data_IF_767800099858
#
_entry.id   IF_767800099858
#
_cell.length_a   1.000
_cell.length_b   1.000
_cell.length_c   1.000
_cell.angle_alpha   90.00
_cell.angle_beta   90.00
_cell.angle_gamma   90.00
#
_symmetry.space_group_name_H-M   'P 1'
#
loop_
_entity.id
_entity.type
_entity.pdbx_description
1 polymer ?
#
# COMPACT_ATOMS: atom_id res chain seq x y z
N UNK A 1 37.75 6.61 4.91
CA UNK A 1 36.77 6.16 3.63
C UNK A 1 37.62 5.36 2.62
N UNK A 2 36.77 4.88 1.72
CA UNK A 2 37.05 3.47 1.01
C UNK A 2 36.04 3.04 0.23
N UNK A 3 36.34 3.81 -1.52
CA UNK A 3 35.43 4.35 -2.54
C UNK A 3 35.65 3.15 -3.53
N UNK A 4 34.74 2.19 -4.18
CA UNK A 4 34.67 1.43 -5.23
C UNK A 4 35.05 1.99 -6.03
N UNK A 5 35.74 1.63 -6.98
CA UNK A 5 36.72 2.38 -8.58
C UNK A 5 36.37 1.08 -9.43
N UNK A 6 36.34 -0.35 -8.77
CA UNK A 6 35.87 -1.75 -9.93
C UNK A 6 37.36 -1.21 -10.52
N UNK A 7 38.53 -1.29 -10.10
CA UNK A 7 39.67 -0.87 -10.80
C UNK A 7 40.76 -2.36 -10.68
N UNK A 8 39.83 -3.18 -10.55
CA UNK A 8 40.47 -5.14 -10.21
C UNK A 8 39.91 -5.81 -11.52
N UNK A 9 40.30 -6.63 -11.40
CA UNK A 9 40.19 -7.82 -12.41
C UNK A 9 38.27 -8.75 -12.37
N UNK A 10 37.81 -8.37 -11.79
CA UNK A 10 36.61 -8.75 -11.81
C UNK A 10 35.41 -7.93 -10.62
N UNK A 11 34.30 -8.36 -10.08
CA UNK A 11 33.88 -7.01 -9.27
C UNK A 11 33.79 -7.75 -8.13
N UNK A 12 34.60 -8.49 -7.04
CA UNK A 12 34.45 -9.24 -5.59
C UNK A 12 34.92 -7.95 -5.28
N UNK A 13 33.80 -7.86 -4.03
CA UNK A 13 34.26 -7.00 -2.55
C UNK A 13 35.99 -7.26 -2.25
N UNK A 14 36.73 -8.67 -1.87
CA UNK A 14 37.62 -9.39 -1.78
C UNK A 14 39.03 -8.67 -2.76
N UNK A 15 38.57 -8.35 -3.77
CA UNK A 15 39.67 -7.66 -4.42
C UNK A 15 40.24 -6.52 -3.96
N UNK A 16 41.44 -6.22 -3.42
CA UNK A 16 41.65 -4.89 -2.80
C UNK A 16 42.01 -3.54 -4.25
N UNK A 17 42.35 -3.97 -5.52
CA UNK A 17 42.51 -3.17 -6.56
C UNK A 17 40.72 -2.64 -7.10
N UNK A 18 39.96 -3.46 -6.99
CA UNK A 18 38.40 -2.77 -6.89
C UNK A 18 38.04 -1.30 -5.35
N UNK A 19 39.23 -1.37 -4.76
CA UNK A 19 38.94 0.02 -3.79
C UNK A 19 39.78 0.89 -4.32
N UNK A 20 39.86 2.35 -3.52
CA UNK A 20 40.74 3.27 -3.83
C UNK A 20 41.03 3.60 -2.21
N UNK A 21 42.39 3.32 -1.55
CA UNK A 21 43.05 3.46 -2.26
C UNK A 21 44.07 1.86 -2.48
N UNK A 22 43.19 0.85 -3.25
CA UNK A 22 43.57 -0.58 -2.96
C UNK A 22 43.51 -1.49 -1.55
N UNK A 23 42.65 -1.24 -1.19
CA UNK A 23 42.37 -1.80 0.07
C UNK A 23 41.10 -2.47 0.47
N UNK A 24 41.06 -3.19 0.72
CA UNK A 24 39.59 -4.32 1.30
C UNK A 24 39.01 -3.40 2.86
N UNK A 25 37.40 -3.02 2.96
CA UNK A 25 37.28 -2.19 3.84
C UNK A 25 37.24 -2.97 5.39
N UNK A 26 36.95 -2.81 5.89
CA UNK A 26 37.32 -3.19 7.97
C UNK A 26 36.58 -2.56 8.64
N UNK A 27 36.43 -3.04 9.66
CA UNK A 27 35.18 -2.28 10.54
C UNK A 27 35.49 -0.88 11.17
N UNK A 28 36.60 -0.53 10.32
CA UNK A 28 37.77 1.50 10.75
C UNK A 28 37.13 1.93 9.94
N UNK A 29 36.34 1.06 8.86
CA UNK A 29 36.17 2.15 7.04
C UNK A 29 34.95 2.24 7.24
N UNK A 30 34.35 3.12 6.42
CA UNK A 30 33.49 3.99 5.67
C UNK A 30 33.57 3.28 4.78
N UNK A 31 32.53 2.31 3.59
CA UNK A 31 32.95 1.88 2.53
C UNK A 31 31.48 2.65 1.40
N UNK A 32 32.46 2.95 0.17
CA UNK A 32 31.59 3.90 -0.58
C UNK A 32 31.12 3.04 -1.92
N UNK A 33 30.10 2.97 -2.70
CA UNK A 33 29.81 2.17 -4.02
C UNK A 33 29.41 3.42 -4.76
N UNK A 34 29.53 3.72 -5.90
CA UNK A 34 29.32 4.43 -6.53
C UNK A 34 29.41 4.21 -8.46
N UNK A 35 28.37 4.57 -9.67
CA UNK A 35 28.92 4.01 -10.58
C UNK A 35 29.11 2.53 -10.98
N UNK A 36 29.27 1.50 -10.25
CA UNK A 36 29.24 0.45 -10.08
C UNK A 36 28.83 -0.59 -9.12
N UNK A 37 29.30 -1.89 -9.60
CA UNK A 37 28.14 -3.15 -8.47
C UNK A 37 29.47 -3.79 -7.79
N UNK A 38 29.87 -3.76 -6.98
CA UNK A 38 30.64 -4.88 -6.26
C UNK A 38 29.83 -6.30 -5.85
N UNK A 39 30.39 -7.22 -5.87
CA UNK A 39 29.53 -8.58 -5.70
C UNK A 39 30.74 -9.21 -4.14
N UNK A 40 30.16 -9.94 -3.33
CA UNK A 40 30.49 -11.15 -2.39
C UNK A 40 29.80 -12.20 -2.89
N UNK A 41 30.41 -13.33 -3.37
CA UNK A 41 29.96 -14.42 -3.30
C UNK A 41 30.82 -15.70 -2.56
N UNK A 42 30.00 -16.55 -2.66
CA UNK A 42 30.84 -17.70 -1.42
C UNK A 42 30.87 -17.21 -0.17
N UNK A 43 31.57 -18.34 0.35
CA UNK A 43 31.97 -18.55 2.14
C UNK A 43 33.28 -17.36 1.92
N UNK A 44 32.83 -16.72 2.55
CA UNK A 44 34.21 -15.62 3.25
C UNK A 44 33.89 -15.58 4.49
N UNK A 45 35.01 -16.21 5.28
CA UNK A 45 35.30 -16.73 6.41
C UNK A 45 37.08 -15.75 6.85
N UNK A 46 36.85 -14.87 7.57
CA UNK A 46 35.64 -14.25 8.58
C UNK A 46 34.67 -13.31 7.29
N UNK A 47 33.75 -13.35 7.45
CA UNK A 47 32.30 -12.78 7.19
C UNK A 47 33.40 -11.13 6.57
N UNK A 48 33.01 -10.79 5.77
CA UNK A 48 33.23 -9.29 4.62
C UNK A 48 32.85 -8.05 6.10
N UNK A 49 33.43 -7.10 6.33
CA UNK A 49 33.45 -6.07 7.59
C UNK A 49 32.97 -4.50 6.79
N UNK A 50 32.60 -3.84 7.40
CA UNK A 50 32.90 -2.38 7.41
C UNK A 50 31.85 -1.93 8.44
N UNK A 51 32.70 -0.20 8.46
CA UNK A 51 31.81 0.27 9.59
C UNK A 51 30.94 0.94 8.95
N UNK A 52 30.25 1.10 7.77
CA UNK A 52 29.03 2.06 7.45
C UNK A 52 29.17 1.85 5.77
N UNK A 53 28.56 1.65 4.90
CA UNK A 53 28.01 1.38 3.49
C UNK A 53 26.98 2.05 2.81
N UNK A 54 27.38 3.24 2.02
CA UNK A 54 26.58 4.00 1.41
C UNK A 54 26.59 3.77 -0.02
N UNK A 55 25.77 3.54 -0.90
CA UNK A 55 25.15 3.52 -2.45
C UNK A 55 25.39 5.00 -2.42
N UNK A 56 26.12 5.65 -3.57
CA UNK A 56 25.96 6.93 -4.28
C UNK A 56 24.66 7.25 -4.99
N UNK A 57 24.19 8.69 -5.27
CA UNK A 57 23.32 9.15 -6.25
C UNK A 57 23.52 9.12 -7.53
N UNK A 58 24.57 8.09 -8.06
CA UNK A 58 25.02 7.77 -9.16
C UNK A 58 24.18 5.99 -9.27
N UNK A 59 23.60 5.57 -10.40
CA UNK A 59 23.76 4.12 -10.03
C UNK A 59 25.08 3.46 -10.05
N UNK A 60 24.63 2.19 -8.67
CA UNK A 60 25.93 1.29 -8.30
C UNK A 60 25.11 0.60 -7.16
N UNK A 61 25.86 -0.23 -7.19
CA UNK A 61 25.02 -1.64 -6.19
C UNK A 61 26.29 -2.34 -5.40
N UNK A 62 25.96 -3.41 -4.06
CA UNK A 62 26.05 -4.73 -3.84
C UNK A 62 25.04 -5.21 -3.96
N UNK A 63 25.62 -6.60 -4.19
CA UNK A 63 24.92 -8.37 -4.41
C UNK A 63 25.68 -8.71 -3.40
N UNK A 64 25.06 -9.53 -2.87
CA UNK A 64 25.42 -10.45 -1.91
C UNK A 64 24.63 -11.38 -2.30
N UNK A 65 25.67 -12.60 -2.74
CA UNK A 65 24.76 -13.82 -3.31
C UNK A 65 25.71 -15.30 -2.99
N UNK A 66 25.21 -16.03 -2.05
CA UNK A 66 25.28 -17.12 -1.72
C UNK A 66 25.20 -18.31 -2.69
N UNK A 67 26.39 -18.94 -3.20
CA UNK A 67 26.36 -20.04 -4.31
C UNK A 67 26.39 -21.25 -3.29
N UNK A 68 27.15 -22.18 -3.68
CA UNK A 68 27.57 -23.43 -3.50
C UNK A 68 27.65 -23.45 -1.25
N UNK A 69 28.02 -21.86 -1.00
CA UNK A 69 28.36 -21.43 0.30
C UNK A 69 27.65 -19.95 0.71
N UNK A 70 27.54 -19.93 1.61
CA UNK A 70 26.55 -19.05 2.65
C UNK A 70 27.65 -17.89 2.17
N UNK A 71 27.25 -16.08 2.04
CA UNK A 71 27.83 -14.97 1.73
C UNK A 71 27.34 -14.24 2.64
N UNK A 72 27.82 -13.50 2.91
CA UNK A 72 27.30 -12.91 4.26
C UNK A 72 28.57 -11.04 4.21
N UNK A 73 27.99 -10.01 5.04
CA UNK A 73 28.19 -9.17 4.82
C UNK A 73 27.98 -7.82 6.42
N UNK A 74 29.15 -7.94 7.41
CA UNK A 74 28.75 -7.12 8.15
C UNK A 74 29.01 -6.05 8.31
N UNK A 75 28.06 -5.04 8.62
CA UNK A 75 28.54 -3.81 8.78
C UNK A 75 28.31 -2.96 10.03
N UNK A 76 29.01 -2.76 11.04
CA UNK A 76 28.94 -2.20 12.26
C UNK A 76 27.93 -1.09 13.11
N UNK A 77 27.57 -0.38 11.40
CA UNK A 77 26.46 1.02 11.88
C UNK A 77 25.72 0.62 10.52
N UNK A 78 25.53 1.69 10.19
CA UNK A 78 24.46 1.57 9.01
C UNK A 78 24.91 1.70 7.44
N UNK A 79 23.64 1.06 6.82
CA UNK A 79 23.60 0.67 5.67
C UNK A 79 22.80 2.16 4.76
N UNK A 80 23.00 2.60 4.03
CA UNK A 80 22.46 4.01 3.26
C UNK A 80 22.47 3.46 1.62
N UNK A 81 21.41 3.26 1.39
CA UNK A 81 20.93 2.96 -0.51
C UNK A 81 20.43 3.80 -0.80
N UNK A 82 20.93 5.18 -1.81
CA UNK A 82 20.57 6.33 -1.97
C UNK A 82 19.57 6.14 -3.52
N UNK A 83 18.91 6.94 -3.86
CA UNK A 83 18.01 6.97 -5.05
C UNK A 83 18.59 6.03 -6.35
N UNK A 84 19.83 5.95 -6.51
CA UNK A 84 20.22 5.71 -7.58
C UNK A 84 21.38 4.10 -7.32
N UNK A 85 21.12 3.88 -6.02
CA UNK A 85 21.71 2.59 -5.57
C UNK A 85 20.64 1.28 -5.37
N UNK A 86 21.52 0.14 -5.44
CA UNK A 86 21.14 -1.04 -5.44
C UNK A 86 21.83 -1.79 -4.43
N UNK A 87 20.40 -2.21 -3.81
CA UNK A 87 21.29 -3.64 -2.52
C UNK A 87 20.52 -5.19 -2.80
N UNK A 88 21.24 -6.31 -3.37
CA UNK A 88 20.59 -7.45 -4.09
C UNK A 88 21.22 -7.93 -2.89
N UNK A 89 19.99 -9.50 -2.31
CA UNK A 89 20.37 -10.24 -1.72
C UNK A 89 20.25 -11.54 -2.18
N UNK A 90 20.86 -12.55 -2.61
CA UNK A 90 20.09 -14.41 -2.85
C UNK A 90 20.59 -13.87 -4.60
N UNK A 91 19.56 -15.29 -5.01
CA UNK A 91 19.88 -15.63 -6.13
C UNK A 91 21.33 -15.91 -6.80
N UNK A 92 22.40 -16.49 -6.24
CA UNK A 92 23.33 -17.34 -6.49
C UNK A 92 23.57 -18.64 -6.17
N UNK A 93 22.61 -19.46 -5.77
CA UNK A 93 22.86 -20.53 -5.66
C UNK A 93 22.22 -21.01 -4.19
N UNK A 94 22.36 -22.64 -4.07
CA UNK A 94 21.29 -23.11 -2.31
C UNK A 94 21.93 -22.52 -1.32
N UNK A 95 22.70 -21.53 -1.17
CA UNK A 95 23.35 -21.30 0.16
C UNK A 95 22.93 -19.68 0.31
N UNK A 96 22.86 -19.27 2.23
CA UNK A 96 21.96 -17.87 2.50
C UNK A 96 22.78 -16.99 1.99
N UNK A 97 22.39 -15.49 1.84
CA UNK A 97 22.84 -14.82 1.07
C UNK A 97 22.13 -13.65 2.96
N UNK A 98 23.14 -12.98 3.44
CA UNK A 98 22.96 -12.68 5.01
C UNK A 98 23.93 -11.15 4.65
N UNK A 99 22.74 -10.10 5.13
CA UNK A 99 23.27 -8.41 5.70
C UNK A 99 23.08 -8.52 6.97
N UNK A 100 24.09 -8.45 7.84
CA UNK A 100 23.66 -8.23 9.24
C UNK A 100 24.48 -6.43 9.73
N UNK A 101 23.83 -5.37 10.21
CA UNK A 101 23.58 -3.94 10.35
C UNK A 101 23.04 -3.69 11.50
N UNK A 102 23.29 -2.51 11.40
CA UNK A 102 23.36 -1.55 13.02
C UNK A 102 21.64 -0.50 12.23
N UNK A 103 21.50 -0.02 10.92
CA UNK A 103 20.46 0.22 10.33
C UNK A 103 20.35 0.04 9.06
N UNK A 104 19.28 0.19 8.51
CA UNK A 104 19.56 0.36 7.08
C UNK A 104 18.23 1.61 6.96
N UNK A 105 18.91 2.93 5.81
CA UNK A 105 18.15 3.55 5.19
C UNK A 105 17.86 3.35 3.67
N UNK A 106 17.01 3.38 2.64
CA UNK A 106 16.96 3.42 1.50
C UNK A 106 16.14 4.01 0.91
N UNK A 107 16.50 4.70 -0.50
CA UNK A 107 15.62 5.98 -1.00
C UNK A 107 15.72 5.18 -2.46
N UNK A 108 16.72 3.83 -2.51
CA UNK A 108 16.79 3.19 -4.09
C UNK A 108 16.34 1.72 -3.98
N UNK A 109 17.05 1.01 -4.94
CA UNK A 109 16.59 -0.37 -4.73
C UNK A 109 16.87 -1.61 -3.78
N UNK A 110 16.26 -2.13 -2.83
CA UNK A 110 16.44 -3.70 -2.16
C UNK A 110 15.92 -4.77 -2.55
N UNK A 111 16.64 -5.49 -3.03
CA UNK A 111 15.65 -6.67 -3.86
C UNK A 111 16.61 -8.20 -3.22
N UNK A 112 15.63 -8.53 -1.91
CA UNK A 112 16.33 -9.48 -1.46
C UNK A 112 14.98 -11.14 -1.85
N UNK A 113 15.98 -11.63 -2.08
CA UNK A 113 15.72 -13.05 -3.22
C UNK A 113 15.45 -14.22 -1.93
N UNK A 114 14.78 -14.96 -2.45
CA UNK A 114 14.81 -16.07 -1.41
C UNK A 114 15.87 -16.62 -0.87
N UNK A 115 15.76 -16.68 0.24
CA UNK A 115 16.74 -17.06 1.38
C UNK A 115 18.07 -16.30 1.64
N UNK A 116 17.32 -14.96 0.86
CA UNK A 116 17.84 -13.57 1.13
C UNK A 116 17.30 -13.05 3.21
N UNK A 117 18.85 -12.71 3.74
CA UNK A 117 18.37 -12.24 5.05
C UNK A 117 19.06 -11.24 5.61
N UNK A 118 18.18 -9.94 5.81
CA UNK A 118 18.39 -8.57 6.40
C UNK A 118 18.80 -9.11 7.92
N UNK A 119 19.39 -8.39 8.79
CA UNK A 119 19.03 -8.21 9.93
C UNK A 119 19.70 -7.38 10.62
N UNK A 120 19.13 -6.77 11.06
CA UNK A 120 19.45 -5.50 11.57
C UNK A 120 19.00 -5.31 13.64
N UNK A 121 20.22 -4.52 14.02
CA UNK A 121 19.99 -4.07 15.69
C UNK A 121 18.67 -3.02 15.63
N UNK A 122 18.67 -2.06 14.75
CA UNK A 122 18.24 -0.42 14.90
C UNK A 122 16.64 -0.88 13.80
N UNK A 123 16.38 -0.12 13.02
CA UNK A 123 15.36 0.32 12.11
C UNK A 123 15.79 0.13 10.91
N UNK A 124 14.78 -0.61 10.17
CA UNK A 124 14.83 -0.29 9.05
C UNK A 124 13.62 0.86 8.36
N UNK A 125 14.52 2.02 7.31
CA UNK A 125 13.44 2.85 6.89
C UNK A 125 13.52 3.08 5.52
N UNK A 126 12.69 2.98 4.81
CA UNK A 126 12.53 3.24 3.33
C UNK A 126 11.82 4.71 3.38
N UNK A 127 12.56 5.36 2.84
CA UNK A 127 11.68 7.10 1.93
C UNK A 127 11.54 6.97 0.55
N UNK A 128 11.74 6.26 -0.39
CA UNK A 128 11.47 6.50 -1.89
C UNK A 128 11.98 5.19 -1.89
N UNK A 129 11.36 4.63 -3.73
CA UNK A 129 12.12 4.07 -4.50
C UNK A 129 11.70 2.55 -4.19
N UNK A 130 12.10 1.15 -4.25
CA UNK A 130 11.04 -0.34 -4.41
C UNK A 130 12.38 -1.02 -3.42
N UNK A 131 11.19 -1.83 -2.26
CA UNK A 131 11.88 -3.06 -1.39
C UNK A 131 10.90 -3.93 -1.73
N UNK A 132 11.86 -5.26 -2.37
CA UNK A 132 11.21 -6.42 -2.79
C UNK A 132 11.38 -7.35 -2.35
N UNK A 133 11.11 -8.21 -1.18
CA UNK A 133 10.96 -9.15 -0.61
C UNK A 133 10.43 -10.28 -1.01
N UNK A 134 11.39 -11.40 -1.76
CA UNK A 134 11.09 -12.57 -2.46
C UNK A 134 10.98 -13.87 -1.65
N UNK A 135 10.14 -14.02 -0.58
CA UNK A 135 10.32 -15.12 -0.02
C UNK A 135 11.50 -14.95 1.18
N UNK A 136 11.89 -14.07 1.53
CA UNK A 136 12.86 -13.67 2.03
C UNK A 136 12.23 -13.26 4.05
N UNK A 137 13.70 -13.03 4.68
CA UNK A 137 13.81 -12.87 6.12
C UNK A 137 13.87 -11.14 6.13
N UNK A 138 13.09 -10.44 6.71
CA UNK A 138 13.72 -8.98 7.04
C UNK A 138 13.30 -9.12 9.05
N UNK A 139 14.48 -9.18 9.92
CA UNK A 139 14.63 -8.72 11.25
C UNK A 139 15.06 -7.33 11.47
N UNK A 140 13.99 -6.56 12.21
CA UNK A 140 14.82 -4.99 12.50
C UNK A 140 13.83 -4.87 13.82
N UNK A 141 14.41 -4.08 14.83
CA UNK A 141 13.46 -3.62 15.77
C UNK A 141 11.68 -2.57 14.84
N UNK A 142 11.95 -1.99 13.83
CA UNK A 142 10.73 -1.63 13.39
C UNK A 142 11.51 -1.15 11.88
N UNK A 143 10.52 -1.22 10.99
CA UNK A 143 10.31 -1.38 9.72
C UNK A 143 9.32 -0.16 9.64
N UNK A 144 9.55 1.29 8.32
CA UNK A 144 9.18 2.12 8.42
C UNK A 144 9.16 2.35 6.79
N UNK A 145 8.03 2.49 6.26
CA UNK A 145 8.02 2.83 4.46
C UNK A 145 7.12 4.18 4.70
N UNK A 146 7.97 5.47 4.39
CA UNK A 146 7.47 6.94 4.36
C UNK A 146 7.13 7.05 3.01
N UNK A 147 7.91 6.60 1.88
CA UNK A 147 7.03 6.33 0.22
C UNK A 147 7.72 5.44 -0.50
N UNK A 148 7.36 5.28 -1.69
CA UNK A 148 7.89 3.91 -2.36
C UNK A 148 6.69 2.65 -2.68
N UNK A 149 7.16 2.06 -3.23
CA UNK A 149 6.77 0.45 -3.05
C UNK A 149 7.47 -0.25 -2.30
N UNK A 150 6.48 -1.51 -1.07
CA UNK A 150 7.83 -2.27 -0.24
C UNK A 150 6.71 -3.19 -0.55
N UNK A 151 7.10 -4.02 -2.13
CA UNK A 151 6.72 -5.49 -2.29
C UNK A 151 7.22 -6.23 -1.39
N UNK A 152 7.05 -7.42 -0.43
CA UNK A 152 7.11 -8.52 0.52
C UNK A 152 6.22 -9.25 0.10
N UNK A 153 6.85 -10.63 -0.12
CA UNK A 153 6.47 -12.11 1.03
C UNK A 153 7.39 -12.40 1.83
N UNK A 154 7.29 -13.63 2.46
CA UNK A 154 8.30 -14.20 3.33
C UNK A 154 7.65 -13.70 4.90
N UNK A 155 8.71 -13.24 5.43
CA UNK A 155 8.78 -13.08 7.34
C UNK A 155 9.25 -11.63 7.10
N UNK A 156 8.52 -11.01 7.97
CA UNK A 156 9.45 -9.63 9.10
C UNK A 156 9.24 -10.12 10.15
N UNK A 157 10.48 -9.56 10.77
CA UNK A 157 10.13 -9.17 12.49
C UNK A 157 10.43 -7.84 12.81
N UNK A 158 9.71 -7.31 13.50
CA UNK A 158 9.89 -5.63 13.87
C UNK A 158 8.29 -5.46 14.12
N UNK A 159 8.18 -4.21 14.34
CA UNK A 159 7.12 -3.39 14.24
C UNK A 159 6.53 -2.64 12.45
N UNK A 160 5.93 -3.04 12.10
CA UNK A 160 5.77 -2.28 10.71
C UNK A 160 5.17 -0.81 10.48
N UNK A 161 4.92 -0.07 9.76
CA UNK A 161 4.52 1.47 9.52
C UNK A 161 4.53 1.74 7.98
N UNK A 162 3.36 1.68 7.52
CA UNK A 162 2.98 2.09 5.97
C UNK A 162 2.32 3.69 6.18
N UNK A 163 3.14 4.61 5.50
CA UNK A 163 2.85 5.90 5.33
C UNK A 163 4.03 6.63 6.48
N UNK A 164 3.60 8.18 6.32
CA UNK A 164 4.15 9.03 7.41
C UNK A 164 3.30 9.99 7.85
N UNK A 165 2.28 10.13 7.06
CA UNK A 165 1.40 11.34 6.87
C UNK A 165 1.89 12.70 6.38
N UNK A 166 2.38 12.82 5.35
CA UNK A 166 3.42 13.92 4.94
C UNK A 166 3.08 13.56 3.26
N UNK A 167 1.85 12.94 2.92
CA UNK A 167 1.07 12.81 1.32
C UNK A 167 1.70 12.04 0.34
N UNK A 168 2.84 11.70 0.86
CA UNK A 168 3.68 11.04 0.02
C UNK A 168 3.15 9.46 -0.17
N UNK A 169 2.45 9.14 -1.10
CA UNK A 169 1.85 7.20 -1.07
C UNK A 169 3.13 6.35 -0.58
N UNK A 170 2.86 5.71 0.53
CA UNK A 170 3.41 4.06 0.94
C UNK A 170 2.94 3.00 0.52
N UNK A 171 3.40 2.09 -0.62
CA UNK A 171 2.62 0.91 -0.98
C UNK A 171 2.97 -0.29 -0.15
N UNK A 172 2.72 -1.05 0.42
CA UNK A 172 2.56 -2.61 0.80
C UNK A 172 2.07 -3.41 -0.52
N UNK A 173 2.56 -4.10 -0.65
CA UNK A 173 1.92 -5.19 -1.63
C UNK A 173 2.92 -6.80 -1.57
N UNK A 174 1.95 -7.56 -1.29
CA UNK A 174 2.46 -9.08 -0.82
C UNK A 174 2.98 -9.81 -2.12
N UNK A 175 4.03 -9.08 -2.58
CA UNK A 175 4.09 -9.84 -4.08
C UNK A 175 4.06 -9.07 -5.22
N UNK A 176 4.71 -9.84 -6.49
CA UNK A 176 3.84 -10.32 -7.73
C UNK A 176 3.12 -10.90 -7.65
N UNK A 177 1.91 -11.19 -8.04
CA UNK A 177 1.19 -12.55 -8.50
C UNK A 177 0.62 -12.65 -6.91
N UNK A 178 -0.26 -13.66 -7.05
CA UNK A 178 -0.34 -14.32 -5.24
C UNK A 178 1.01 -14.57 -4.23
N UNK A 179 0.94 -13.87 -3.06
CA UNK A 179 2.05 -13.89 -2.17
C UNK A 179 1.67 -14.12 -0.86
N UNK A 180 2.06 -14.40 0.13
CA UNK A 180 2.29 -14.41 1.45
C UNK A 180 3.13 -13.71 2.35
N UNK A 181 2.32 -13.15 3.13
CA UNK A 181 3.40 -11.90 4.11
C UNK A 181 3.35 -12.36 5.43
N UNK A 182 4.10 -12.82 6.21
CA UNK A 182 3.84 -12.74 7.70
C UNK A 182 5.18 -11.93 8.74
N UNK A 183 4.10 -11.07 9.46
CA UNK A 183 4.85 -10.01 10.18
C UNK A 183 4.56 -10.19 11.99
N UNK A 184 5.58 -10.89 12.47
CA UNK A 184 6.01 -10.81 13.40
C UNK A 184 6.24 -9.37 14.54
N UNK A 185 4.62 -8.82 14.61
CA UNK A 185 4.84 -7.46 15.35
C UNK A 185 3.25 -7.14 14.98
N UNK A 186 3.62 -5.25 15.04
CA UNK A 186 2.29 -4.39 15.39
C UNK A 186 2.37 -4.20 13.78
N UNK A 187 1.06 -3.82 12.76
CA UNK A 187 1.22 -3.30 11.61
C UNK A 187 0.35 -2.22 11.67
N UNK A 188 1.03 -0.96 11.26
CA UNK A 188 0.60 0.25 10.99
C UNK A 188 0.16 1.12 9.26
N UNK A 189 -1.00 1.47 9.44
CA UNK A 189 -1.57 2.11 8.66
C UNK A 189 -1.76 3.81 8.62
N UNK A 190 -0.42 4.42 7.69
CA UNK A 190 -0.97 6.06 8.07
C UNK A 190 -1.74 6.52 6.96
N UNK A 191 -2.54 7.51 7.12
CA UNK A 191 -3.53 8.03 6.14
C UNK A 191 -3.02 8.18 4.61
N UNK A 192 -1.96 8.09 4.35
CA UNK A 192 -0.88 8.40 2.83
C UNK A 192 -0.79 6.58 2.26
N UNK A 193 -0.83 5.77 4.02
CA UNK A 193 -0.62 4.12 3.08
C UNK A 193 -1.30 3.68 2.44
N UNK A 194 -0.99 2.83 1.51
CA UNK A 194 -1.69 2.03 0.33
C UNK A 194 -1.39 0.59 0.72
N UNK A 195 -2.57 -0.49 0.88
CA UNK A 195 -2.55 -1.70 0.91
C UNK A 195 -2.99 -2.36 -0.92
N UNK A 196 -2.30 -3.05 -1.50
CA UNK A 196 -2.34 -3.11 -2.60
C UNK A 196 -2.06 -5.00 -2.42
N UNK A 197 -3.61 -5.52 -2.73
CA UNK A 197 -3.92 -7.19 -2.43
C UNK A 197 -4.70 -7.65 -4.02
N UNK A 198 -3.76 -8.93 -4.41
CA UNK A 198 -4.25 -9.70 -5.72
C UNK A 198 -5.32 -10.35 -5.62
N UNK A 199 -5.80 -11.11 -6.36
CA UNK A 199 -7.00 -11.77 -6.67
C UNK A 199 -6.78 -12.62 -7.86
N UNK A 200 -7.00 -13.84 -7.72
CA UNK A 200 -6.98 -14.75 -9.15
C UNK A 200 -8.01 -16.54 -8.76
N UNK A 201 -8.51 -15.87 -9.69
CA UNK A 201 -9.46 -17.39 -10.08
C UNK A 201 -8.98 -18.22 -11.35
N UNK A 202 -8.73 -19.45 -11.27
CA UNK A 202 -8.57 -20.23 -12.05
C UNK A 202 -9.21 -21.86 -11.96
N UNK A 203 -8.76 -22.85 -12.72
CA UNK A 203 -9.63 -23.83 -12.68
C UNK A 203 -8.58 -24.97 -11.34
N UNK A 204 -8.16 -24.36 -10.56
CA UNK A 204 -7.36 -24.71 -9.43
C UNK A 204 -7.93 -24.51 -8.15
N UNK A 205 -8.89 -23.49 -8.64
CA UNK A 205 -9.39 -22.63 -7.39
C UNK A 205 -9.08 -21.18 -7.38
N UNK A 206 -9.57 -20.49 -6.34
CA UNK A 206 -9.51 -18.99 -5.68
C UNK A 206 -8.24 -18.68 -5.14
N UNK A 207 -7.53 -18.20 -5.29
CA UNK A 207 -6.48 -17.21 -4.56
C UNK A 207 -6.36 -15.82 -4.10
N UNK A 208 -5.73 -15.62 -3.28
CA UNK A 208 -5.53 -13.99 -2.68
C UNK A 208 -4.18 -14.25 -2.31
N UNK A 209 -3.80 -12.80 -2.00
CA UNK A 209 -2.81 -11.89 -1.35
C UNK A 209 -3.61 -12.12 0.26
N UNK A 210 -2.36 -12.74 1.10
CA UNK A 210 -2.33 -12.73 2.51
C UNK A 210 -1.15 -12.08 3.40
N UNK A 211 -1.91 -11.33 4.46
CA UNK A 211 -1.01 -10.63 5.28
C UNK A 211 -1.72 -11.36 6.78
N UNK A 212 -0.11 -12.05 7.68
CA UNK A 212 -0.32 -12.28 8.58
C UNK A 212 0.26 -11.61 10.00
N UNK A 213 -0.75 -11.39 10.68
CA UNK A 213 0.01 -9.99 11.81
C UNK A 213 0.06 -10.90 13.31
N UNK A 214 1.19 -10.91 13.80
CA UNK A 214 0.80 -11.80 15.03
C UNK A 214 0.25 -10.66 16.04
N UNK A 215 0.59 -9.12 15.92
CA UNK A 215 -0.01 -8.22 16.82
C UNK A 215 -0.85 -7.47 16.70
N UNK A 216 -1.30 -6.46 16.84
CA UNK A 216 -2.22 -5.30 16.47
C UNK A 216 -1.86 -4.97 15.03
N UNK A 217 -3.14 -4.68 14.32
CA UNK A 217 -3.00 -4.27 12.82
C UNK A 217 -4.07 -3.05 12.93
N UNK A 218 -3.60 -1.94 12.94
CA UNK A 218 -3.76 -0.13 12.56
C UNK A 218 -4.57 0.21 11.43
N UNK A 219 -5.56 0.15 10.71
CA UNK A 219 -5.74 0.70 9.20
C UNK A 219 -6.41 2.07 9.46
N UNK A 220 -5.99 2.33 7.99
CA UNK A 220 -5.66 3.61 7.38
C UNK A 220 -5.33 3.92 6.59
N UNK A 221 -5.57 5.26 5.38
CA UNK A 221 -5.04 5.16 4.14
C UNK A 221 -6.32 4.12 3.40
N UNK A 222 -5.58 3.83 2.03
CA UNK A 222 -6.00 3.01 0.99
C UNK A 222 -5.96 1.71 1.00
N UNK A 223 -6.88 0.86 0.83
CA UNK A 223 -7.08 -0.58 0.43
C UNK A 223 -7.52 -0.33 -1.09
N UNK A 224 -6.40 -1.02 -1.66
CA UNK A 224 -6.60 -1.40 -3.31
C UNK A 224 -6.37 -2.58 -3.57
N UNK A 225 -7.64 -3.31 -4.29
CA UNK A 225 -8.36 -4.85 -4.56
C UNK A 225 -8.14 -4.50 -6.24
N UNK A 226 -7.40 -5.46 -6.92
CA UNK A 226 -6.83 -5.59 -8.13
C UNK A 226 -7.26 -7.43 -8.44
N UNK A 227 -7.86 -7.75 -9.71
CA UNK A 227 -8.14 -9.14 -9.89
C UNK A 227 -7.20 -8.99 -11.24
N UNK A 228 -6.37 -10.61 -10.81
CA UNK A 228 -4.98 -10.67 -11.74
C UNK A 228 -5.45 -11.79 -12.59
N UNK A 229 -5.45 -11.94 -14.09
CA UNK A 229 -6.11 -13.04 -14.64
C UNK A 229 -8.11 -12.56 -14.99
N UNK A 230 -8.76 -13.60 -15.45
CA UNK A 230 -9.92 -13.30 -16.00
C UNK A 230 -10.99 -13.79 -15.04
N UNK A 231 -10.46 -15.04 -13.75
CA UNK A 231 -11.39 -15.58 -13.74
C UNK A 231 -12.43 -14.33 -12.39
N UNK A 232 -13.29 -14.89 -11.89
CA UNK A 232 -14.44 -14.28 -11.04
C UNK A 232 -13.93 -14.67 -9.83
N UNK A 233 -14.21 -13.88 -8.66
CA UNK A 233 -14.37 -14.75 -7.24
C UNK A 233 -16.10 -15.53 -7.45
N UNK A 234 -15.89 -16.26 -6.50
CA UNK A 234 -17.15 -17.33 -6.12
C UNK A 234 -18.13 -16.41 -5.27
N UNK A 235 -19.30 -15.82 -5.89
CA UNK A 235 -20.33 -14.76 -5.24
C UNK A 235 -20.37 -15.53 -3.60
N UNK A 236 -20.60 -14.83 -2.77
CA UNK A 236 -20.87 -15.56 -1.47
C UNK A 236 -19.65 -16.14 -0.67
N UNK A 237 -18.56 -15.72 -1.01
CA UNK A 237 -17.51 -16.67 -0.54
C UNK A 237 -17.01 -15.66 -0.03
N UNK A 238 -16.22 -15.70 1.36
CA UNK A 238 -15.77 -14.93 2.17
C UNK A 238 -13.73 -15.10 2.24
N UNK A 239 -12.93 -14.42 2.00
CA UNK A 239 -11.59 -14.49 1.53
C UNK A 239 -10.90 -14.15 2.57
N UNK A 240 -9.81 -14.83 3.26
CA UNK A 240 -9.26 -13.67 4.24
C UNK A 240 -8.03 -13.15 3.85
N UNK A 241 -7.57 -11.58 4.20
CA UNK A 241 -6.96 -10.97 3.36
C UNK A 241 -5.81 -10.68 4.58
N UNK A 242 -5.99 -10.20 6.10
CA UNK A 242 -5.15 -9.96 6.36
C UNK A 242 -5.74 -10.46 8.18
N UNK A 243 -4.84 -11.19 8.68
CA UNK A 243 -5.22 -11.75 10.27
C UNK A 243 -4.20 -10.91 11.22
N UNK A 244 -4.66 -11.11 12.54
CA UNK A 244 -4.50 -9.89 13.51
C UNK A 244 -4.40 -10.93 15.35
N UNK A 245 -4.02 -10.54 15.78
CA UNK A 245 -4.65 -10.27 16.99
C UNK A 245 -5.58 -9.63 17.32
N UNK A 246 -5.64 -8.28 17.33
CA UNK A 246 -6.55 -7.43 17.25
C UNK A 246 -6.24 -6.61 15.65
N UNK A 247 -7.79 -5.96 15.31
CA UNK A 247 -8.32 -4.93 14.11
C UNK A 247 -8.06 -3.54 14.82
N UNK A 248 -7.91 -2.60 14.24
CA UNK A 248 -8.51 -1.15 15.39
C UNK A 248 -8.48 -0.26 13.91
N UNK A 249 -9.29 0.34 14.03
CA UNK A 249 -9.75 1.27 12.30
C UNK A 249 -10.32 0.71 11.32
N UNK A 250 -10.50 1.48 10.26
CA UNK A 250 -10.36 1.09 9.25
C UNK A 250 -9.95 1.59 8.17
N UNK A 251 -9.93 0.94 6.74
CA UNK A 251 -9.27 1.82 5.33
C UNK A 251 -10.40 3.31 5.62
N UNK A 252 -9.49 4.47 5.19
CA UNK A 252 -9.92 5.85 4.80
C UNK A 252 -10.30 5.67 3.54
N UNK A 253 -10.26 4.77 2.64
CA UNK A 253 -10.89 4.81 1.34
C UNK A 253 -10.53 3.38 0.93
N UNK A 254 -11.33 2.60 0.04
CA UNK A 254 -11.32 1.38 -0.72
C UNK A 254 -11.56 1.58 -2.38
N UNK A 255 -10.24 0.93 -3.12
CA UNK A 255 -10.45 1.05 -4.44
C UNK A 255 -10.29 -0.22 -4.79
N UNK A 256 -10.41 0.00 -6.38
CA UNK A 256 -10.29 -1.44 -6.99
C UNK A 256 -10.19 -1.83 -8.21
N UNK A 257 -10.03 -2.34 -9.16
CA UNK A 257 -10.55 -2.60 -10.70
C UNK A 257 -12.09 -3.43 -10.29
N UNK A 258 -13.03 -2.75 -10.98
CA UNK A 258 -14.36 -3.36 -11.22
C UNK A 258 -14.31 -4.92 -10.82
N UNK A 259 -15.14 -5.68 -10.27
CA UNK A 259 -14.69 -7.00 -10.41
C UNK A 259 -15.97 -7.72 -11.55
N UNK A 260 -16.10 -7.61 -12.82
CA UNK A 260 -16.64 -8.11 -13.83
C UNK A 260 -18.35 -6.99 -13.06
N UNK A 261 -19.41 -8.43 -13.45
CA UNK A 261 -20.79 -7.70 -12.69
C UNK A 261 -21.10 -7.14 -11.44
N UNK A 262 -19.98 -7.63 -10.49
CA UNK A 262 -19.94 -7.70 -9.16
C UNK A 262 -19.05 -6.70 -8.37
N UNK A 263 -19.26 -6.86 -7.41
CA UNK A 263 -18.22 -5.95 -6.12
C UNK A 263 -18.08 -6.82 -5.17
N UNK A 264 -16.45 -5.82 -4.35
CA UNK A 264 -16.12 -6.53 -3.17
C UNK A 264 -16.81 -5.69 -2.15
N UNK A 265 -17.22 -6.39 -1.21
CA UNK A 265 -17.65 -6.60 0.40
C UNK A 265 -16.75 -6.40 1.04
N UNK A 266 -15.65 -5.45 1.68
CA UNK A 266 -14.63 -6.02 2.72
C UNK A 266 -15.87 -6.18 4.17
N UNK A 267 -15.61 -6.98 4.94
CA UNK A 267 -15.56 -7.31 6.17
C UNK A 267 -14.29 -7.42 7.58
N UNK A 268 -14.74 -6.18 8.18
CA UNK A 268 -13.78 -5.46 8.98
C UNK A 268 -13.77 -6.19 10.28
N UNK A 269 -13.75 -7.29 10.59
CA UNK A 269 -13.60 -8.28 11.74
C UNK A 269 -12.65 -8.22 13.04
N UNK A 270 -13.23 -7.50 13.95
CA UNK A 270 -12.43 -7.02 15.07
C UNK A 270 -11.45 -7.81 15.58
N UNK A 271 -12.10 -8.85 15.95
CA UNK A 271 -11.33 -10.45 16.71
C UNK A 271 -10.72 -11.06 15.41
N UNK A 272 -10.87 -11.16 14.31
CA UNK A 272 -10.30 -12.00 13.20
C UNK A 272 -9.53 -11.61 12.05
N UNK A 273 -9.47 -10.18 11.75
CA UNK A 273 -8.72 -9.51 11.07
C UNK A 273 -9.92 -9.05 9.89
N UNK A 274 -9.25 -8.72 8.82
CA UNK A 274 -9.73 -8.09 7.31
C UNK A 274 -10.62 -9.36 6.43
N UNK A 275 -11.54 -9.72 6.29
CA UNK A 275 -11.95 -10.65 4.97
C UNK A 275 -12.35 -9.68 4.03
N UNK A 276 -12.67 -10.35 3.13
CA UNK A 276 -13.63 -9.75 1.69
C UNK A 276 -14.47 -10.92 1.13
N UNK A 277 -15.35 -10.66 0.81
CA UNK A 277 -16.41 -12.01 -0.32
C UNK A 277 -17.05 -10.65 -1.52
N UNK A 278 -17.32 -11.32 -2.50
CA UNK A 278 -17.36 -10.90 -4.10
C UNK A 278 -19.21 -10.91 -3.53
N UNK A 279 -20.04 -10.09 -3.77
CA UNK A 279 -21.48 -9.54 -4.15
C UNK A 279 -21.80 -9.49 -5.55
N UNK A 280 -22.35 -9.75 -6.32
CA UNK A 280 -23.43 -9.95 -8.11
C UNK A 280 -24.09 -9.29 -7.66
N UNK A 281 -25.06 -8.71 -6.36
CA UNK A 281 -26.41 -8.70 -6.24
C UNK A 281 -25.81 -6.68 -6.13
N UNK A 282 -26.42 -5.95 -6.91
CA UNK A 282 -26.89 -4.57 -6.94
C UNK A 282 -27.75 -4.12 -5.94
N UNK A 283 -27.13 -2.92 -5.28
CA UNK A 283 -28.26 -2.84 -4.32
C UNK A 283 -28.63 -3.43 -3.02
N UNK A 284 -27.22 -4.45 -3.22
CA UNK A 284 -27.08 -5.09 -1.87
C UNK A 284 -26.48 -4.39 -0.68
N UNK A 285 -26.96 -3.60 -0.47
CA UNK A 285 -26.21 -2.24 0.22
C UNK A 285 -25.66 -2.63 1.71
N UNK A 286 -26.06 -4.08 2.32
CA UNK A 286 -25.84 -4.03 3.67
C UNK A 286 -25.21 -5.37 3.60
N UNK A 287 -24.76 -6.12 2.01
CA UNK A 287 -24.14 -7.38 2.11
C UNK A 287 -24.83 -8.67 2.68
N UNK A 288 -26.14 -8.50 2.84
CA UNK A 288 -26.90 -9.59 3.56
C UNK A 288 -27.75 -10.71 2.42
N UNK A 289 -27.22 -10.59 1.36
CA UNK A 289 -27.68 -11.60 -0.28
C UNK A 289 -28.59 -10.98 -0.48
N UNK A 290 -29.50 -9.93 -0.22
CA UNK A 290 -30.30 -9.81 -0.69
C UNK A 290 -30.59 -8.22 -0.77
N UNK A 291 -31.71 -7.86 -1.90
CA UNK A 291 -31.71 -6.59 -1.95
C UNK A 291 -33.13 -6.10 -1.44
N UNK A 292 -33.37 -5.47 -0.35
CA UNK A 292 -34.68 -5.46 0.04
C UNK A 292 -34.74 -3.82 0.69
N UNK A 293 -35.87 -3.72 1.64
CA UNK A 293 -36.23 -2.73 2.11
C UNK A 293 -35.21 -1.89 3.39
N UNK A 294 -33.96 -2.96 3.88
CA UNK A 294 -32.99 -2.73 4.31
C UNK A 294 -32.18 -1.84 4.26
N UNK A 295 -31.88 -2.22 2.76
CA UNK A 295 -31.25 -1.30 1.80
C UNK A 295 -30.83 0.10 1.34
N UNK A 296 -32.46 0.10 2.02
CA UNK A 296 -32.72 1.29 0.77
C UNK A 296 -32.22 3.11 1.39
N UNK A 297 -32.01 2.61 3.06
CA UNK A 297 -31.70 3.86 3.56
C UNK A 297 -29.91 4.35 3.23
N UNK A 298 -29.06 2.82 3.35
CA UNK A 298 -27.85 2.72 2.72
C UNK A 298 -27.64 3.36 1.31
N UNK A 299 -28.37 3.23 0.17
CA UNK A 299 -28.67 3.02 -0.98
C UNK A 299 -28.86 4.73 -1.14
N UNK A 300 -30.05 5.51 -0.32
CA UNK A 300 -29.84 7.18 -0.53
C UNK A 300 -29.34 7.57 0.16
N UNK A 301 -28.80 7.23 1.67
CA UNK A 301 -27.15 8.10 1.63
C UNK A 301 -25.76 7.98 0.41
N UNK A 302 -25.81 6.96 0.20
CA UNK A 302 -24.96 7.09 -1.20
C UNK A 302 -25.06 7.79 -2.25
N UNK A 303 -26.34 7.86 -2.54
CA UNK A 303 -26.87 8.99 -3.52
C UNK A 303 -26.72 10.86 -3.30
N UNK A 304 -26.83 10.55 -1.89
CA UNK A 304 -26.73 12.15 -1.26
C UNK A 304 -25.47 12.64 -1.25
N UNK A 305 -24.83 11.93 -0.25
CA UNK A 305 -23.45 11.91 -0.08
C UNK A 305 -22.05 11.02 0.16
N UNK A 306 -21.85 10.60 -0.99
CA UNK A 306 -21.00 9.49 -0.70
C UNK A 306 -19.75 9.60 -0.14
N UNK A 307 -19.56 10.96 0.38
CA UNK A 307 -18.20 10.69 1.83
C UNK A 307 -18.92 10.31 2.60
N UNK A 308 -20.34 10.30 3.14
CA UNK A 308 -21.09 10.10 4.61
C UNK A 308 -21.47 9.07 4.56
N UNK A 309 -21.70 8.44 3.64
CA UNK A 309 -22.11 7.42 3.28
C UNK A 309 -20.78 6.20 3.45
N UNK A 310 -20.11 6.08 2.74
CA UNK A 310 -18.85 5.84 3.01
C UNK A 310 -18.36 5.83 4.88
N UNK A 311 -18.30 6.95 5.24
CA UNK A 311 -18.22 7.05 7.19
C UNK A 311 -19.13 5.99 7.75
N UNK A 312 -20.25 6.49 7.97
CA UNK A 312 -21.57 6.24 8.63
C UNK A 312 -21.38 4.87 9.12
N UNK A 313 -21.20 4.01 7.73
CA UNK A 313 -21.67 2.91 7.50
C UNK A 313 -20.26 1.79 7.48
N UNK A 314 -19.32 2.27 7.37
CA UNK A 314 -18.18 1.56 7.42
C UNK A 314 -17.51 1.56 8.44
N UNK A 315 -17.64 2.49 9.42
CA UNK A 315 -17.52 2.38 11.57
C UNK A 315 -18.42 1.91 11.88
N UNK A 316 -19.70 0.75 11.67
CA UNK A 316 -20.74 0.28 11.90
C UNK A 316 -21.01 -1.39 11.61
N UNK A 317 -19.95 -1.28 10.64
CA UNK A 317 -19.63 -2.79 10.19
C UNK A 317 -20.19 -3.33 8.97
N UNK A 318 -20.69 -2.68 8.10
CA UNK A 318 -21.76 -3.02 6.92
C UNK A 318 -20.60 -2.07 6.05
N UNK A 319 -20.18 -2.95 5.08
CA UNK A 319 -19.71 -2.14 3.92
C UNK A 319 -19.88 -2.18 2.07
N UNK A 320 -20.06 -1.51 1.58
CA UNK A 320 -20.62 -1.39 0.21
C UNK A 320 -20.09 -0.53 -0.54
N UNK A 321 -19.20 -0.59 -1.52
CA UNK A 321 -18.48 0.33 -2.21
C UNK A 321 -19.57 0.92 -2.98
N UNK A 322 -19.02 2.67 -2.94
CA UNK A 322 -20.13 3.56 -4.11
C UNK A 322 -20.30 2.81 -5.17
N UNK A 323 -20.02 1.23 -6.09
CA UNK A 323 -20.39 0.54 -6.78
C UNK A 323 -22.11 -0.18 -6.76
N UNK A 324 -22.04 -0.75 -5.06
CA UNK A 324 -23.43 -1.35 -5.32
C UNK A 324 -24.27 -0.13 -5.23
N UNK A 325 -23.99 0.87 -5.19
CA UNK A 325 -25.43 2.14 -5.61
C UNK A 325 -25.47 2.11 -6.57
N UNK A 326 -23.81 2.59 -7.95
CA UNK A 326 -24.42 2.30 -8.98
C UNK A 326 -24.57 1.26 -10.04
N UNK A 327 -26.18 1.66 -9.85
CA UNK A 327 -27.18 0.42 -10.86
C UNK A 327 -26.89 -0.11 -12.08
N UNK A 328 -26.40 1.34 -12.89
CA UNK A 328 -26.35 1.13 -14.37
C UNK A 328 -24.93 1.30 -14.93
N UNK A 329 -24.05 1.32 -14.02
CA UNK A 329 -22.84 0.97 -14.65
C UNK A 329 -22.04 2.38 -15.37
N UNK A 330 -22.87 3.26 -14.78
CA UNK A 330 -21.92 4.74 -15.94
C UNK A 330 -21.46 5.36 -14.86
N UNK A 331 -20.83 4.55 -13.78
CA UNK A 331 -19.28 5.10 -12.89
C UNK A 331 -19.91 6.24 -11.91
N UNK A 332 -21.12 6.26 -11.87
CA UNK A 332 -21.80 7.74 -10.77
C UNK A 332 -23.28 7.53 -10.29
N UNK A 333 -22.79 7.68 -8.85
CA UNK A 333 -24.06 7.49 -7.82
C UNK A 333 -25.49 8.26 -8.60
N UNK A 334 -26.12 8.20 -9.12
CA UNK A 334 -27.06 9.21 -9.61
C UNK A 334 -28.44 8.58 -9.07
N UNK A 335 -29.78 9.51 -9.30
CA UNK A 335 -31.03 10.00 -9.72
C UNK A 335 -31.70 8.60 -10.86
N UNK A 336 -30.73 8.35 -11.93
CA UNK A 336 -30.81 7.36 -12.80
C UNK A 336 -30.77 5.72 -12.38
N UNK A 337 -30.00 5.77 -11.03
CA UNK A 337 -29.62 4.44 -10.41
C UNK A 337 -31.13 3.90 -9.94
N UNK A 338 -31.89 5.00 -9.37
CA UNK A 338 -33.31 4.60 -8.22
C UNK A 338 -34.08 3.65 -9.01
N UNK A 339 -34.84 3.92 -10.41
CA UNK A 339 -35.28 3.32 -10.84
C UNK A 339 -34.85 1.62 -10.67
N UNK A 340 -33.90 1.53 -10.90
CA UNK A 340 -33.20 -0.03 -11.27
C UNK A 340 -33.08 -0.34 -10.18
N UNK A 341 -32.58 0.42 -8.76
CA UNK A 341 -32.74 -0.35 -6.93
C UNK A 341 -34.19 -0.48 -7.07
N UNK A 342 -35.40 0.47 -7.59
CA UNK A 342 -36.49 -0.08 -6.97
C UNK A 342 -36.74 -1.27 -7.33
N UNK A 343 -36.82 -1.63 -8.73
CA UNK A 343 -36.89 -2.83 -9.53
C UNK A 343 -36.08 -4.19 -9.11
N UNK A 344 -34.61 -4.06 -8.42
CA UNK A 344 -34.04 -5.14 -7.57
C UNK A 344 -34.87 -5.50 -6.34
N UNK A 345 -35.14 -4.33 -5.50
CA UNK A 345 -36.41 -4.79 -4.54
C UNK A 345 -37.64 -5.38 -4.46
N UNK A 346 -38.30 -5.23 -5.67
CA UNK A 346 -39.44 -5.67 -6.12
C UNK A 346 -39.18 -7.44 -6.38
N UNK A 347 -37.85 -7.32 -7.32
CA UNK A 347 -37.56 -8.65 -7.64
C UNK A 347 -37.27 -9.79 -6.62
N UNK A 348 -36.16 -8.88 -5.21
CA UNK A 348 -36.24 -10.07 -4.04
C UNK A 348 -37.60 -10.20 -3.46
N UNK A 349 -38.93 -9.40 -3.82
CA UNK A 349 -40.07 -9.52 -2.86
C UNK A 349 -40.66 -8.55 -2.13
N UNK A 350 -39.60 -7.37 -2.18
CA UNK A 350 -39.95 -6.06 -1.60
C UNK A 350 -41.03 -5.44 -1.97
N UNK A 351 -41.19 -4.20 -1.30
CA UNK A 351 -42.05 -2.58 -1.98
C UNK A 351 -41.01 -1.65 -2.59
N UNK A 352 -41.22 -1.21 -3.91
CA UNK A 352 -40.60 -0.16 -4.46
C UNK A 352 -41.50 0.95 -4.03
N UNK A 353 -42.79 0.71 -3.58
CA UNK A 353 -43.51 1.46 -3.07
C UNK A 353 -42.91 1.96 -1.93
N UNK A 354 -42.41 1.61 -1.26
CA UNK A 354 -42.16 1.38 0.32
C UNK A 354 -40.52 2.27 0.42
N UNK A 355 -39.87 1.25 -0.54
CA UNK A 355 -38.48 1.77 -1.11
C UNK A 355 -38.49 3.53 -1.03
N UNK A 356 -39.19 3.38 -2.05
CA UNK A 356 -39.14 4.72 -2.80
C UNK A 356 -39.92 5.95 -2.05
N UNK A 357 -40.15 5.65 -0.90
CA UNK A 357 -41.00 6.36 0.23
C UNK A 357 -39.66 7.12 1.02
N UNK A 358 -39.07 5.84 1.73
CA UNK A 358 -37.60 6.15 1.96
C UNK A 358 -36.67 6.83 1.54
N UNK A 359 -36.13 6.37 0.08
CA UNK A 359 -35.57 7.10 -0.36
C UNK A 359 -35.52 8.59 -0.46
N UNK A 360 -36.88 9.00 -0.51
CA UNK A 360 -37.79 10.21 -0.63
C UNK A 360 -37.42 11.06 0.73
N UNK A 361 -37.71 10.03 2.12
CA UNK A 361 -37.31 10.86 3.13
C UNK A 361 -35.48 11.04 3.26
N UNK A 362 -34.72 10.00 2.90
CA UNK A 362 -33.55 10.31 3.11
C UNK A 362 -33.01 11.42 2.60
N UNK A 363 -33.57 11.53 1.64
CA UNK A 363 -33.05 12.69 0.00
C UNK A 363 -33.93 14.31 0.69
N UNK A 364 -34.96 14.00 1.48
CA UNK A 364 -35.57 15.08 1.66
C UNK A 364 -35.44 15.90 3.03
N UNK A 365 -34.30 15.00 3.77
CA UNK A 365 -33.68 15.65 5.40
C UNK A 365 -32.78 16.65 5.00
N UNK A 366 -32.24 17.07 3.87
CA UNK A 366 -31.20 18.00 3.75
C UNK A 366 -31.72 19.59 4.39
N UNK A 367 -31.07 20.07 5.04
CA UNK A 367 -31.47 21.09 5.70
C UNK A 367 -31.08 22.52 4.21
N UNK A 368 -32.43 23.07 3.68
CA UNK A 368 -32.37 24.05 3.25
C UNK A 368 -31.66 24.88 3.34
N UNK A 369 -30.29 25.12 2.57
CA UNK A 369 -29.30 25.98 3.15
C UNK A 369 -30.15 27.32 4.08
N UNK A 370 -30.13 27.95 5.39
CA UNK A 370 -31.02 29.04 5.42
C UNK A 370 -30.33 30.16 4.67
N UNK A 371 -32.02 30.48 4.16
CA UNK A 371 -32.25 31.15 2.86
C UNK A 371 -31.22 32.88 3.07
N UNK A 372 -31.18 33.52 4.19
CA UNK A 372 -30.28 33.56 4.59
C UNK A 372 -28.63 33.79 3.65
N UNK A 373 -28.55 32.93 3.15
CA UNK A 373 -27.52 33.30 2.00
C UNK A 373 -27.55 33.25 0.80
N UNK A 374 -29.12 32.71 0.36
CA UNK A 374 -29.50 33.68 -1.00
C UNK A 374 -29.67 34.68 -1.36
N UNK A 375 -29.94 35.21 -0.22
CA UNK A 375 -29.90 37.33 -0.14
C UNK A 375 -28.46 37.93 0.07
N UNK A 376 -27.67 37.36 0.80
CA UNK A 376 -26.09 37.56 0.51
C UNK A 376 -25.80 38.09 -1.01
N UNK A 377 -26.20 37.04 -1.76
CA UNK A 377 -25.85 36.88 -3.29
C UNK A 377 -26.65 38.09 -4.38
N UNK A 378 -27.44 38.49 -3.54
CA UNK A 378 -28.51 39.38 -4.65
C UNK A 378 -28.07 40.50 -4.51
N UNK A 379 -28.26 41.35 -2.67
CA UNK A 379 -27.69 42.53 -2.52
C UNK A 379 -25.89 42.88 -2.70
N UNK A 380 -25.10 41.99 -2.84
CA UNK A 380 -23.75 42.20 -3.21
C UNK A 380 -23.29 42.63 -4.86
N UNK A 381 -24.35 42.94 -5.91
CA UNK A 381 -24.37 43.60 -7.14
C UNK A 381 -24.37 44.55 -7.24
N UNK A 382 -25.20 45.45 -6.57
CA UNK A 382 -25.71 47.00 -6.33
C UNK A 382 -24.53 47.85 -6.21
N UNK A 383 -23.35 47.76 -5.47
CA UNK A 383 -22.10 48.72 -5.39
C UNK A 383 -20.95 48.14 -5.40
N UNK A 384 -20.67 48.40 -6.75
CA UNK A 384 -19.25 48.59 -7.28
C UNK A 384 -18.79 49.91 -7.53
N UNK A 385 -18.21 50.96 -6.82
CA UNK A 385 -17.78 52.88 -7.54
C UNK A 385 -16.64 52.09 -8.41
N UNK A 386 -16.89 53.22 -9.74
CA UNK A 386 -16.24 52.60 -10.53
C UNK A 386 -14.17 52.98 -10.09
N UNK A 387 -13.56 51.90 -10.23
CA UNK A 387 -11.87 52.13 -10.14
C UNK A 387 -11.38 52.84 -10.86
N UNK A 388 -11.04 54.42 -11.18
CA UNK A 388 -10.30 55.01 -11.62
C UNK A 388 -9.23 54.20 -12.50
N UNK A 389 -9.02 53.83 -13.52
CA UNK A 389 -8.19 53.48 -14.14
C UNK A 389 -6.71 55.08 -14.04
N UNK A 390 -5.89 54.46 -13.37
CA UNK A 390 -4.59 55.24 -12.91
C UNK A 390 -3.72 54.25 -13.86
N UNK A 391 -3.65 55.36 -15.12
CA UNK A 391 -2.31 55.50 -16.07
C UNK A 391 -1.26 55.43 -15.29
N UNK A 392 -0.44 54.74 -15.04
CA UNK A 392 1.19 55.05 -14.53
C UNK A 392 2.01 55.27 -15.79
N UNK A 393 1.92 56.63 -16.62
CA UNK A 393 2.89 56.48 -17.19
C UNK A 393 4.17 56.82 -16.59
N UNK A 394 5.36 56.34 -17.61
CA UNK A 394 7.12 55.98 -17.47
C UNK A 394 7.47 55.58 -16.69
N UNK A 395 8.64 54.48 -16.63
CA UNK A 395 9.76 55.77 -17.32
C UNK A 395 11.42 54.29 -17.66
N UNK A 396 11.54 54.66 -18.81
CA UNK A 396 12.93 54.09 -18.88
C UNK A 396 13.88 54.19 -18.23
N UNK A 397 14.96 53.07 -17.71
CA UNK A 397 16.26 53.20 -18.13
C UNK A 397 16.76 51.79 -18.05
#
# INVERSE_FOLDING_TARGET
MISWDGGGVNSEWNEPANWNPNTIPSTADTARIAGDTAMITGAIVPPVQATEIGFGLASGGLVIAGDVNPAGLNVVSNVTVAGGGSLKLGGGGPADSQLNAGSLVTAGNVNVLQRGTIQLVGPFTQSAGTVALGDATLNAAAVATESGLFDATGSITGDVTIGNGDALTATLSPGVGIGDLAINGDLQFMSDGRLELQFTSNSRGDAFDTIAVSGTATLGGTLDLSVIGSGLPTPGVSYPLLTAEKLIGDFDDITGAGVGPGSWVPDFNVTNGLNVSYSVLRGDMNADDSVDEDDVELFARALRDEDSYHFDIYLNGFVAEAFMADMDLDGSNTFADIPLFLDAVTQSGGSAAAALAQIASVLSAVPEPPSALLICGMLGLAFFPAIKQQRSRGRRR
#
